data_IF_184504078929
#
_entry.id   IF_184504078929
#
_cell.length_a   1.000
_cell.length_b   1.000
_cell.length_c   1.000
_cell.angle_alpha   90.00
_cell.angle_beta   90.00
_cell.angle_gamma   90.00
#
_symmetry.space_group_name_H-M   'P 1'
#
loop_
_entity.id
_entity.type
_entity.pdbx_description
1 polymer ?
#
# COMPACT_ATOMS: atom_id res chain seq x y z
N UNK A 1 11.88 33.76 1.05
CA UNK A 1 10.09 32.78 0.55
C UNK A 1 10.21 31.98 -1.26
N UNK A 2 10.45 33.18 -2.35
CA UNK A 2 10.38 32.14 -4.05
C UNK A 2 11.45 30.28 -3.64
N UNK A 3 12.80 31.15 -3.15
CA UNK A 3 14.22 29.72 -3.21
C UNK A 3 13.03 28.68 -2.53
N UNK A 4 12.52 28.52 -1.71
CA UNK A 4 12.45 27.61 -0.40
C UNK A 4 11.15 26.79 -1.18
N UNK A 5 10.07 27.92 -1.54
CA UNK A 5 8.92 27.14 -3.09
C UNK A 5 9.76 25.95 -3.54
N UNK A 6 10.25 26.64 -4.42
CA UNK A 6 11.39 25.87 -5.53
C UNK A 6 11.76 24.94 -4.99
N UNK A 7 12.26 24.49 -3.37
CA UNK A 7 13.08 23.41 -3.53
C UNK A 7 11.49 21.90 -2.93
N UNK A 8 10.56 22.73 -2.28
CA UNK A 8 9.56 22.22 -2.13
C UNK A 8 8.85 21.47 -2.45
N UNK A 9 8.70 21.93 -4.07
CA UNK A 9 7.99 21.24 -4.97
C UNK A 9 8.50 19.95 -5.59
N UNK A 10 9.79 19.91 -5.83
CA UNK A 10 10.33 18.56 -6.55
C UNK A 10 10.52 17.73 -5.16
N UNK A 11 10.71 17.69 -3.75
CA UNK A 11 10.31 16.98 -2.68
C UNK A 11 9.29 16.09 -3.12
N UNK A 12 8.27 17.20 -2.88
CA UNK A 12 6.92 16.53 -2.64
C UNK A 12 6.13 15.51 -4.02
N UNK A 13 6.73 16.01 -5.76
CA UNK A 13 6.65 15.33 -6.81
C UNK A 13 7.31 13.69 -6.30
N UNK A 14 8.39 13.91 -6.01
CA UNK A 14 9.36 12.83 -5.74
C UNK A 14 8.56 11.76 -4.44
N UNK A 15 7.92 12.39 -3.52
CA UNK A 15 7.22 11.45 -2.39
C UNK A 15 5.60 10.73 -3.25
N UNK A 16 4.99 11.96 -3.50
CA UNK A 16 4.56 10.87 -4.44
C UNK A 16 4.84 9.75 -5.75
N UNK A 17 5.92 10.15 -5.92
CA UNK A 17 6.19 9.37 -7.32
C UNK A 17 6.82 7.72 -6.75
N UNK A 18 7.48 8.25 -5.46
CA UNK A 18 7.91 6.77 -3.87
C UNK A 18 5.97 6.23 -3.76
N UNK A 19 5.61 6.40 -3.60
CA UNK A 19 3.99 6.22 -3.11
C UNK A 19 3.65 5.48 -4.00
N UNK A 20 3.34 6.07 -5.32
CA UNK A 20 3.09 5.35 -6.63
C UNK A 20 4.08 3.93 -7.40
N UNK A 21 5.30 3.93 -6.71
CA UNK A 21 6.33 2.80 -7.16
C UNK A 21 5.46 2.14 -6.12
N UNK A 22 5.58 2.06 -4.50
CA UNK A 22 4.85 1.66 -3.26
C UNK A 22 3.73 0.48 -3.47
N UNK A 23 3.03 1.27 -4.08
CA UNK A 23 1.66 0.15 -4.75
C UNK A 23 1.55 -0.33 -5.53
N UNK A 24 2.84 -0.17 -6.32
CA UNK A 24 2.87 -1.20 -7.74
C UNK A 24 3.88 -2.31 -6.91
N UNK A 25 4.80 -2.34 -5.85
CA UNK A 25 5.10 -2.83 -5.77
C UNK A 25 4.55 -4.19 -4.84
N UNK A 26 3.41 -3.24 -3.81
CA UNK A 26 2.21 -4.43 -3.24
C UNK A 26 1.55 -5.13 -4.27
N UNK A 27 1.08 -4.51 -5.45
CA UNK A 27 0.58 -5.11 -6.27
C UNK A 27 1.21 -6.46 -7.19
N UNK A 28 2.71 -6.20 -6.92
CA UNK A 28 3.36 -7.12 -7.96
C UNK A 28 3.06 -8.58 -6.90
N UNK A 29 3.64 -7.80 -5.43
CA UNK A 29 3.34 -9.07 -4.51
C UNK A 29 2.23 -9.95 -4.21
N UNK A 30 1.11 -8.99 -4.40
CA UNK A 30 -0.66 -9.96 -3.87
C UNK A 30 -0.88 -10.57 -5.43
N UNK A 31 -0.38 -9.75 -6.17
CA UNK A 31 -0.59 -10.91 -8.04
C UNK A 31 0.42 -12.40 -8.03
N UNK A 32 1.49 -12.02 -7.09
CA UNK A 32 2.16 -12.90 -7.40
C UNK A 32 2.18 -14.50 -6.12
N UNK A 33 1.43 -13.73 -4.95
CA UNK A 33 1.15 -14.65 -4.42
C UNK A 33 -0.17 -15.72 -4.54
N UNK A 34 -1.02 -14.55 -5.06
CA UNK A 34 -2.56 -15.11 -5.80
C UNK A 34 -1.92 -15.94 -6.60
N UNK A 35 -0.98 -15.69 -7.52
CA UNK A 35 -0.69 -16.85 -8.49
C UNK A 35 0.16 -18.14 -7.90
N UNK A 36 0.74 -17.80 -7.11
CA UNK A 36 1.72 -19.29 -6.37
C UNK A 36 1.26 -20.01 -5.73
N UNK A 37 0.26 -19.29 -5.12
CA UNK A 37 -0.44 -19.94 -3.34
C UNK A 37 -1.91 -19.90 -3.61
N UNK A 38 -2.40 -20.64 -4.72
CA UNK A 38 -4.03 -20.54 -4.39
C UNK A 38 -4.85 -21.15 -3.59
N UNK A 39 -4.29 -22.41 -2.81
CA UNK A 39 -4.23 -22.46 -1.63
C UNK A 39 -2.93 -22.53 -0.21
N UNK A 40 -3.58 -22.92 0.99
CA UNK A 40 -2.86 -22.81 1.98
C UNK A 40 -2.40 -24.10 2.07
N UNK A 41 -1.23 -25.05 1.56
CA UNK A 41 -1.06 -25.91 1.99
C UNK A 41 -0.05 -26.84 3.08
N UNK A 42 0.86 -25.55 3.54
CA UNK A 42 1.73 -25.81 4.05
C UNK A 42 2.31 -24.73 5.38
N UNK A 43 3.23 -24.74 6.24
CA UNK A 43 3.82 -23.69 7.49
C UNK A 43 4.83 -22.28 5.90
N UNK A 44 5.36 -23.16 4.86
CA UNK A 44 5.64 -22.13 3.71
C UNK A 44 4.50 -21.09 3.67
N UNK A 45 3.47 -21.77 2.57
CA UNK A 45 2.52 -20.90 2.45
C UNK A 45 1.97 -19.69 3.29
N UNK A 46 2.00 -20.10 4.44
CA UNK A 46 1.17 -19.10 5.65
C UNK A 46 2.25 -18.43 5.84
N UNK A 47 3.70 -18.74 6.18
CA UNK A 47 5.02 -17.56 5.94
C UNK A 47 5.21 -16.44 4.82
N UNK A 48 4.23 -16.80 3.47
CA UNK A 48 4.73 -16.20 2.20
C UNK A 48 3.05 -15.07 2.51
N UNK A 49 2.07 -15.71 3.05
CA UNK A 49 1.09 -15.00 3.53
C UNK A 49 0.94 -14.15 4.62
N UNK A 50 1.82 -14.58 5.66
CA UNK A 50 2.06 -13.08 6.87
C UNK A 50 3.49 -12.13 5.93
N UNK A 51 4.18 -12.41 5.47
CA UNK A 51 5.04 -11.82 4.71
C UNK A 51 4.31 -10.61 3.61
N UNK A 52 3.11 -11.17 3.04
CA UNK A 52 2.06 -9.98 2.20
C UNK A 52 1.54 -10.02 3.22
N UNK A 53 1.22 -9.81 4.32
CA UNK A 53 0.40 -9.20 5.03
C UNK A 53 1.49 -7.75 5.71
N UNK A 54 2.26 -8.47 6.51
CA UNK A 54 3.15 -7.81 6.92
C UNK A 54 3.44 -6.07 6.06
N UNK A 55 4.37 -6.34 5.04
CA UNK A 55 4.11 -5.66 3.99
C UNK A 55 3.32 -4.68 3.60
N UNK A 56 2.17 -5.05 3.32
CA UNK A 56 0.71 -4.32 3.58
C UNK A 56 0.09 -3.51 4.36
N UNK A 57 0.56 -3.73 5.57
CA UNK A 57 0.80 -3.23 6.77
C UNK A 57 1.48 -2.06 6.60
N UNK A 58 2.85 -2.35 6.90
CA UNK A 58 3.81 -1.32 6.75
C UNK A 58 4.12 -0.19 5.59
N UNK A 59 3.62 -0.74 4.38
CA UNK A 59 2.91 0.20 3.33
C UNK A 59 2.44 1.11 3.25
N UNK A 60 0.85 0.58 3.93
CA UNK A 60 -0.01 1.37 4.01
C UNK A 60 0.32 2.19 5.00
N UNK A 61 1.00 2.07 5.95
CA UNK A 61 1.68 3.29 6.98
C UNK A 61 2.62 4.34 6.39
N UNK A 62 3.22 3.82 5.67
CA UNK A 62 4.04 4.72 4.66
C UNK A 62 3.54 5.52 3.86
N UNK A 63 2.70 5.03 3.27
CA UNK A 63 1.93 5.88 1.97
C UNK A 63 0.88 7.28 3.14
N UNK A 64 0.54 6.75 3.86
CA UNK A 64 -0.10 8.05 4.31
C UNK A 64 0.90 9.36 4.90
N UNK A 65 2.21 9.29 4.88
CA UNK A 65 3.07 10.90 4.66
C UNK A 65 3.24 11.34 3.47
N UNK A 66 3.54 9.70 2.55
CA UNK A 66 4.25 9.92 1.41
C UNK A 66 3.22 10.90 0.21
N UNK A 67 1.50 10.21 0.39
CA UNK A 67 0.72 11.08 -0.57
C UNK A 67 0.15 12.02 0.29
N UNK A 68 -0.41 12.38 1.59
CA UNK A 68 -0.90 13.09 2.38
C UNK A 68 -0.11 14.85 2.61
N UNK A 69 1.19 14.50 2.62
CA UNK A 69 2.09 15.59 2.96
C UNK A 69 2.31 16.40 1.95
N UNK A 70 2.23 15.51 0.51
CA UNK A 70 2.58 16.49 -0.50
C UNK A 70 1.13 17.05 -1.24
N UNK A 71 0.32 16.33 -0.83
CA UNK A 71 -1.28 16.85 -1.34
C UNK A 71 -1.40 18.03 -0.33
N UNK A 72 -1.35 18.12 0.36
CA UNK A 72 -1.65 19.19 1.77
C UNK A 72 -0.87 20.36 1.23
N UNK A 73 0.85 20.06 0.74
CA UNK A 73 1.61 21.19 0.58
C UNK A 73 1.19 21.28 -1.07
N UNK A 74 1.43 21.31 -1.93
CA UNK A 74 0.93 21.60 -3.23
C UNK A 74 -0.24 22.07 -3.46
N UNK A 75 -1.37 21.38 -2.44
CA UNK A 75 -2.97 22.27 -2.81
C UNK A 75 -2.70 23.52 -2.40
N UNK A 76 -2.57 23.63 -0.82
CA UNK A 76 -2.73 24.83 0.08
C UNK A 76 -1.25 25.87 0.19
N UNK A 77 -0.25 25.66 -0.11
CA UNK A 77 0.82 26.37 -0.39
C UNK A 77 1.28 27.07 -1.52
N UNK A 78 1.09 28.43 -2.21
CA UNK A 78 1.31 29.20 -2.89
C UNK A 78 2.29 28.35 -3.82
N UNK A 79 2.09 27.50 -5.09
CA UNK A 79 2.95 27.01 -6.16
C UNK A 79 2.38 27.22 -7.48
N UNK A 80 3.62 26.77 -8.71
CA UNK A 80 3.15 27.14 -9.84
C UNK A 80 2.01 26.00 -10.28
N UNK A 81 0.64 26.81 -11.17
CA UNK A 81 0.03 26.36 -11.86
C UNK A 81 0.25 24.02 -12.14
N UNK A 82 1.37 23.83 -12.42
CA UNK A 82 1.76 22.64 -12.68
C UNK A 82 1.86 22.12 -11.65
N UNK A 83 2.63 22.65 -10.72
CA UNK A 83 2.68 21.57 -9.70
C UNK A 83 1.49 21.77 -8.16
N UNK A 84 0.64 22.47 -8.53
CA UNK A 84 -0.92 22.05 -8.06
C UNK A 84 -1.39 20.98 -9.17
N UNK A 85 -1.49 20.80 -9.78
CA UNK A 85 -2.35 20.26 -10.99
C UNK A 85 -1.81 18.97 -10.60
N UNK A 86 0.04 18.45 -10.55
CA UNK A 86 0.43 17.21 -10.18
C UNK A 86 -0.04 17.13 -8.62
N UNK A 87 0.27 17.92 -7.71
CA UNK A 87 -0.56 17.50 -6.38
C UNK A 87 -1.98 17.14 -6.11
N UNK A 88 -2.47 17.27 -7.48
CA UNK A 88 -3.80 16.63 -7.49
C UNK A 88 -4.39 15.50 -8.29
N UNK A 89 -3.38 15.57 -9.17
CA UNK A 89 -3.65 14.37 -10.09
C UNK A 89 -2.76 13.12 -9.69
N UNK A 90 -1.85 13.68 -8.85
CA UNK A 90 -0.64 12.12 -8.37
C UNK A 90 -1.47 11.23 -7.47
N UNK A 91 -2.17 12.19 -6.17
CA UNK A 91 -2.61 11.66 -5.28
C UNK A 91 -4.13 10.77 -5.48
N UNK A 92 -4.74 11.19 -6.16
CA UNK A 92 -5.94 10.57 -7.13
C UNK A 92 -5.63 9.58 -7.56
N UNK A 93 -4.53 9.72 -8.42
CA UNK A 93 -3.90 8.23 -9.47
C UNK A 93 -4.00 7.27 -8.24
N UNK A 94 -3.31 7.64 -7.77
CA UNK A 94 -2.29 7.00 -6.56
C UNK A 94 -3.44 5.38 -5.73
N UNK A 95 -4.61 6.61 -5.09
CA UNK A 95 -5.86 6.67 -4.68
C UNK A 95 -6.86 5.43 -5.72
N UNK A 96 -6.91 5.67 -6.89
CA UNK A 96 -7.62 4.76 -8.32
C UNK A 96 -6.97 3.07 -7.86
N UNK A 97 -5.83 3.53 -7.98
CA UNK A 97 -4.85 2.16 -7.89
C UNK A 97 -5.07 1.42 -6.42
N UNK A 98 -4.71 1.77 -5.63
CA UNK A 98 -4.93 1.38 -4.49
C UNK A 98 -6.34 0.70 -4.09
N UNK A 99 -7.47 1.58 -4.71
CA UNK A 99 -8.98 0.79 -4.27
C UNK A 99 -8.26 -0.59 -5.05
N UNK A 100 -8.15 -0.95 -6.38
CA UNK A 100 -7.85 -2.21 -6.95
C UNK A 100 -6.87 -3.22 -6.90
N UNK A 101 -6.20 -2.44 -5.60
CA UNK A 101 -5.06 -3.36 -4.76
C UNK A 101 -5.86 -3.75 -3.97
N UNK A 102 -6.93 -3.35 -3.17
CA UNK A 102 -7.89 -3.68 -2.28
C UNK A 102 -8.61 -4.96 -2.50
N UNK A 103 -8.96 -4.74 -4.07
CA UNK A 103 -9.46 -6.00 -4.44
C UNK A 103 -8.80 -6.80 -4.47
N UNK A 104 -7.49 -6.91 -4.99
CA UNK A 104 -6.71 -8.42 -4.70
C UNK A 104 -6.18 -8.59 -2.85
N UNK A 105 -5.74 -8.11 -2.25
CA UNK A 105 -6.01 -7.79 -0.93
C UNK A 105 -7.12 -8.65 -0.73
N UNK A 106 -8.53 -8.40 -0.45
CA UNK A 106 -9.30 -9.14 -0.42
C UNK A 106 -9.43 -10.58 -0.80
N UNK A 107 -9.28 -10.70 -2.20
CA UNK A 107 -9.06 -12.16 -2.82
C UNK A 107 -7.83 -12.86 -2.05
N UNK A 108 -6.76 -12.13 -1.67
CA UNK A 108 -5.45 -13.18 -0.79
C UNK A 108 -6.24 -13.39 0.46
N UNK A 109 -6.82 -12.42 1.67
CA UNK A 109 -7.71 -13.23 2.35
C UNK A 109 -8.33 -14.18 2.42
N UNK A 110 -9.10 -14.31 1.35
CA UNK A 110 -9.76 -15.04 1.13
C UNK A 110 -9.73 -16.35 0.47
N UNK A 111 -8.12 -16.47 0.33
CA UNK A 111 -7.59 -17.74 -0.02
C UNK A 111 -7.70 -19.03 1.08
N UNK A 112 -8.37 -19.84 0.65
CA UNK A 112 -8.59 -21.09 0.95
C UNK A 112 -7.31 -22.07 2.23
N UNK A 113 -7.50 -22.42 2.89
CA UNK A 113 -6.29 -23.18 3.44
C UNK A 113 -6.67 -25.11 3.34
N UNK A 114 -5.57 -25.76 3.33
CA UNK A 114 -5.58 -27.22 3.22
C UNK A 114 -6.79 -27.69 5.15
N UNK A 115 -5.91 -26.93 5.84
CA UNK A 115 -6.26 -27.49 7.16
C UNK A 115 -7.40 -26.48 8.15
N UNK A 116 -7.95 -27.40 9.18
CA UNK A 116 -8.19 -26.11 10.04
C UNK A 116 -7.42 -25.21 10.96
N UNK A 117 -6.38 -25.82 11.16
CA UNK A 117 -5.40 -25.34 12.09
C UNK A 117 -4.30 -24.06 11.46
N UNK A 118 -4.11 -24.45 9.82
CA UNK A 118 -4.12 -23.57 8.94
C UNK A 118 -5.13 -22.23 8.91
N UNK A 119 -6.25 -22.70 8.46
CA UNK A 119 -7.34 -21.77 8.39
C UNK A 119 -7.32 -20.76 9.90
N UNK A 120 -7.11 -21.25 11.31
CA UNK A 120 -7.47 -20.61 12.02
C UNK A 120 -6.16 -19.89 12.31
N UNK A 121 -4.85 -19.70 11.64
CA UNK A 121 -3.70 -19.12 11.99
C UNK A 121 -3.47 -17.78 10.67
N UNK A 122 -4.60 -18.35 9.68
CA UNK A 122 -4.91 -17.34 8.26
C UNK A 122 -6.06 -16.50 8.90
N UNK A 123 -6.61 -16.72 10.09
CA UNK A 123 -8.50 -15.70 9.90
C UNK A 123 -7.43 -14.69 10.95
N UNK A 124 -6.38 -15.41 12.13
CA UNK A 124 -5.75 -14.17 12.94
C UNK A 124 -4.67 -13.45 12.12
N UNK A 125 -4.13 -13.94 11.49
CA UNK A 125 -3.55 -12.86 10.29
C UNK A 125 -4.17 -11.99 9.54
N UNK A 126 -5.41 -12.40 9.04
CA UNK A 126 -6.02 -11.62 8.54
C UNK A 126 -6.84 -10.89 9.53
N UNK A 127 -7.28 -11.01 10.68
CA UNK A 127 -7.70 -10.32 11.52
C UNK A 127 -6.76 -9.34 11.88
N UNK A 128 -5.66 -9.42 12.46
CA UNK A 128 -4.57 -8.11 12.29
C UNK A 128 -4.13 -7.16 11.59
N UNK A 129 -4.03 -7.72 9.91
CA UNK A 129 -3.67 -6.72 9.25
C UNK A 129 -5.01 -6.16 8.74
N UNK A 130 -6.21 -6.46 8.40
CA UNK A 130 -7.48 -5.61 8.68
C UNK A 130 -7.43 -4.58 9.89
N UNK A 131 -7.41 -4.79 11.28
CA UNK A 131 -7.52 -4.06 12.46
C UNK A 131 -6.84 -3.45 12.73
N UNK A 132 -5.44 -3.69 13.03
CA UNK A 132 -4.20 -3.01 13.55
C UNK A 132 -3.43 -2.53 12.64
N UNK A 133 -2.65 -1.43 13.23
CA UNK A 133 -1.82 -0.83 12.45
C UNK A 133 -0.59 -1.24 12.32
N UNK A 134 0.38 -2.10 12.97
CA UNK A 134 1.47 -3.06 13.14
C UNK A 134 0.63 -4.28 12.98
N UNK A 135 1.86 -5.07 12.22
CA UNK A 135 2.04 -6.68 12.55
C UNK A 135 2.41 -7.02 13.81
N UNK A 136 1.75 -7.98 14.42
CA UNK A 136 1.96 -8.75 15.21
C UNK A 136 2.19 -10.51 15.52
N UNK A 137 2.55 -10.91 14.51
CA UNK A 137 3.32 -12.25 14.17
C UNK A 137 4.09 -11.85 13.33
#
# INVERSE_FOLDING_TARGET
>A
MKQFLMTLSPVCVGMIVIGGVLVAIGWMKTVAFLRNTPRLCDAGDMERYKDLARFGMWAALALIPLLFIPFLVLVFVPASPIYRLLGLVGPTLVGVVGVKLKEKETMAQATEAHSSELTAERDRVTDSWMKKAFPDF
#
